data_IF_637743147483
#
_entry.id   IF_637743147483
#
_cell.length_a   1.000
_cell.length_b   1.000
_cell.length_c   1.000
_cell.angle_alpha   90.00
_cell.angle_beta   90.00
_cell.angle_gamma   90.00
#
_symmetry.space_group_name_H-M   'P 1'
#
loop_
_entity.id
_entity.type
_entity.pdbx_description
1 polymer ?
#
# COMPACT_ATOMS: atom_id res chain seq x y z
N UNK A 1 18.73 -7.08 -17.91
CA UNK A 1 19.61 -6.11 -17.57
C UNK A 1 20.72 -7.06 -17.09
N UNK A 2 21.94 -6.45 -17.55
CA UNK A 2 23.08 -6.94 -16.99
C UNK A 2 23.98 -6.44 -16.20
N UNK A 3 24.79 -7.18 -14.96
CA UNK A 3 25.66 -6.49 -14.42
C UNK A 3 27.02 -7.04 -14.43
N UNK A 4 27.71 -6.35 -13.80
CA UNK A 4 29.47 -6.27 -13.77
C UNK A 4 29.44 -7.69 -12.53
N UNK A 5 29.13 -8.48 -12.20
CA UNK A 5 29.21 -9.47 -11.64
C UNK A 5 28.22 -10.09 -11.77
N UNK A 6 28.11 -12.05 -11.27
CA UNK A 6 27.64 -13.02 -11.51
C UNK A 6 26.13 -13.22 -10.39
N UNK A 7 25.31 -13.21 -11.48
CA UNK A 7 23.91 -13.02 -11.08
C UNK A 7 23.29 -14.46 -10.04
N UNK A 8 23.87 -15.51 -10.85
CA UNK A 8 23.42 -16.98 -10.48
C UNK A 8 23.69 -16.77 -9.22
N UNK A 9 24.55 -16.73 -8.18
CA UNK A 9 24.29 -16.86 -6.83
C UNK A 9 23.63 -16.95 -6.09
N UNK A 10 23.26 -15.26 -6.41
CA UNK A 10 21.89 -14.76 -5.82
C UNK A 10 20.55 -15.46 -5.79
N UNK A 11 20.24 -15.71 -7.88
CA UNK A 11 18.69 -16.12 -8.05
C UNK A 11 19.00 -17.89 -8.33
N UNK A 12 18.32 -18.66 -6.88
CA UNK A 12 18.33 -19.97 -6.69
C UNK A 12 17.29 -20.35 -7.67
N UNK A 13 16.07 -19.39 -8.00
CA UNK A 13 14.75 -19.71 -8.61
C UNK A 13 14.81 -18.83 -9.40
N UNK A 14 13.95 -18.81 -11.11
CA UNK A 14 13.75 -17.50 -11.91
C UNK A 14 12.88 -16.15 -11.33
N UNK A 15 12.11 -16.85 -10.13
CA UNK A 15 11.52 -15.06 -9.39
C UNK A 15 12.01 -15.52 -7.63
N UNK A 16 12.75 -14.52 -7.20
CA UNK A 16 13.05 -14.34 -6.05
C UNK A 16 12.39 -13.44 -5.11
N UNK A 17 11.99 -13.92 -3.89
CA UNK A 17 11.34 -12.99 -3.30
C UNK A 17 12.49 -12.10 -2.64
N UNK A 18 12.18 -10.66 -1.91
CA UNK A 18 13.47 -9.88 -1.17
C UNK A 18 12.66 -9.32 -0.12
N UNK A 19 13.32 -8.94 1.00
CA UNK A 19 12.62 -8.33 2.12
C UNK A 19 13.05 -7.18 2.30
N UNK A 20 13.32 -6.21 3.50
CA UNK A 20 14.20 -5.10 4.45
C UNK A 20 15.74 -6.05 4.19
N UNK A 21 15.91 -6.84 4.38
CA UNK A 21 17.38 -7.71 4.87
C UNK A 21 18.11 -7.09 3.00
N UNK A 22 17.22 -6.84 2.02
CA UNK A 22 18.02 -6.81 0.79
C UNK A 22 18.61 -8.36 0.25
N UNK A 23 18.17 -9.64 1.10
CA UNK A 23 18.64 -10.90 0.89
C UNK A 23 17.43 -11.77 -0.31
N UNK A 24 17.54 -12.51 -0.93
CA UNK A 24 16.82 -13.60 -1.79
C UNK A 24 15.91 -14.33 -0.82
N UNK A 25 14.93 -14.61 -0.02
CA UNK A 25 13.92 -15.60 0.88
C UNK A 25 14.94 -17.16 0.87
N UNK A 26 15.41 -17.03 2.12
CA UNK A 26 16.08 -18.60 1.68
C UNK A 26 16.92 -18.28 1.36
N UNK A 27 17.94 -17.19 1.02
CA UNK A 27 19.72 -17.32 0.64
C UNK A 27 20.24 -17.40 2.44
N UNK A 28 21.37 -18.55 1.77
CA UNK A 28 22.10 -18.87 3.17
C UNK A 28 23.40 -18.13 2.57
N UNK A 29 24.08 -17.89 3.18
CA UNK A 29 25.63 -17.75 3.02
C UNK A 29 26.50 -18.38 4.01
N UNK A 30 27.55 -18.77 3.25
CA UNK A 30 28.55 -19.81 4.61
C UNK A 30 29.15 -18.64 4.86
N UNK A 31 29.52 -17.39 4.62
CA UNK A 31 30.33 -16.41 5.95
C UNK A 31 29.62 -14.98 5.81
N UNK A 32 29.85 -14.53 6.40
CA UNK A 32 29.22 -12.78 7.10
C UNK A 32 29.86 -12.14 5.87
N UNK A 33 31.21 -12.26 5.29
CA UNK A 33 31.80 -11.56 3.88
C UNK A 33 30.61 -11.47 2.78
N UNK A 34 30.16 -13.11 2.64
CA UNK A 34 29.16 -14.08 1.45
C UNK A 34 28.21 -12.29 1.57
N UNK A 35 27.43 -12.45 2.59
CA UNK A 35 26.09 -12.40 3.00
C UNK A 35 26.27 -10.57 2.85
N UNK A 36 27.27 -9.67 3.28
CA UNK A 36 27.50 -8.66 2.90
C UNK A 36 27.87 -7.95 1.11
N UNK A 37 28.29 -8.81 0.77
CA UNK A 37 28.57 -8.58 -0.29
C UNK A 37 27.01 -9.03 -1.42
N UNK A 38 26.11 -10.31 -1.14
CA UNK A 38 25.05 -10.24 -1.60
C UNK A 38 24.51 -8.95 -1.54
N UNK A 39 24.43 -8.44 -0.08
CA UNK A 39 23.37 -7.60 -0.05
C UNK A 39 23.51 -6.29 -1.09
N UNK A 40 25.16 -6.13 -0.96
CA UNK A 40 25.49 -4.73 -1.85
C UNK A 40 25.01 -5.10 -3.72
N UNK A 41 25.27 -6.76 -4.06
CA UNK A 41 24.97 -6.28 -5.20
C UNK A 41 23.32 -6.64 -5.43
N UNK A 42 22.94 -7.75 -4.44
CA UNK A 42 21.02 -6.68 -4.62
C UNK A 42 20.93 -5.47 -4.53
N UNK A 43 21.47 -4.36 -3.41
CA UNK A 43 21.16 -3.43 -3.53
C UNK A 43 21.39 -2.56 -4.56
N UNK A 44 22.12 -2.98 -5.78
CA UNK A 44 22.43 -2.31 -6.82
C UNK A 44 21.66 -2.86 -8.13
N UNK A 45 21.52 -3.87 -8.38
CA UNK A 45 20.17 -4.22 -8.97
C UNK A 45 19.02 -3.49 -8.74
N UNK A 46 18.19 -3.43 -7.54
CA UNK A 46 17.38 -2.86 -6.72
C UNK A 46 17.30 -1.49 -7.37
N UNK A 47 18.39 -0.68 -7.14
CA UNK A 47 18.89 0.84 -7.60
C UNK A 47 18.58 1.37 -9.32
N UNK A 48 19.03 0.23 -9.73
CA UNK A 48 19.17 0.07 -11.05
C UNK A 48 18.10 0.09 -11.77
N UNK A 49 17.38 -1.18 -11.31
CA UNK A 49 15.93 -1.07 -12.22
C UNK A 49 14.83 -0.38 -10.96
N UNK A 50 15.15 0.04 -10.57
CA UNK A 50 14.28 0.98 -9.85
C UNK A 50 14.06 2.20 -10.38
N UNK A 51 15.67 3.11 -10.96
CA UNK A 51 15.29 4.02 -12.04
C UNK A 51 15.13 3.85 -13.32
N UNK A 52 15.07 2.35 -14.40
CA UNK A 52 14.40 2.31 -14.86
C UNK A 52 12.96 2.20 -15.25
N UNK A 53 12.45 1.71 -14.05
CA UNK A 53 11.00 1.82 -13.57
C UNK A 53 10.38 3.43 -13.56
N UNK A 54 11.41 3.77 -12.91
CA UNK A 54 11.09 5.58 -12.67
C UNK A 54 10.67 6.21 -13.98
N UNK A 55 11.93 5.86 -14.99
CA UNK A 55 12.02 6.52 -16.42
C UNK A 55 11.08 5.86 -16.94
N UNK A 56 10.28 5.13 -17.09
CA UNK A 56 9.35 4.25 -18.06
C UNK A 56 8.04 4.45 -17.41
N UNK A 57 8.03 4.92 -16.28
CA UNK A 57 7.17 5.81 -15.53
C UNK A 57 6.98 7.45 -15.67
N UNK A 58 7.86 8.08 -16.21
CA UNK A 58 7.97 9.76 -16.06
C UNK A 58 8.29 10.19 -14.92
N UNK A 59 8.84 9.50 -13.86
CA UNK A 59 9.00 9.67 -12.73
C UNK A 59 10.54 10.64 -12.21
N UNK A 60 10.43 11.70 -11.67
CA UNK A 60 11.36 12.83 -11.27
C UNK A 60 12.71 11.23 -10.49
N UNK A 61 11.95 10.81 -9.83
CA UNK A 61 13.06 10.07 -8.88
C UNK A 61 11.76 8.62 -8.41
N UNK A 62 12.81 7.65 -8.54
CA UNK A 62 12.62 6.16 -7.92
C UNK A 62 11.79 5.99 -6.87
N UNK A 63 10.70 5.34 -7.10
CA UNK A 63 9.86 5.20 -6.11
C UNK A 63 10.80 3.77 -5.22
N UNK A 64 11.27 2.90 -5.95
CA UNK A 64 12.07 1.86 -5.69
C UNK A 64 13.08 1.98 -5.13
N UNK A 65 13.83 2.01 -4.13
CA UNK A 65 15.35 1.97 -3.86
C UNK A 65 15.79 0.59 -2.64
N UNK A 66 17.10 0.23 -2.74
CA UNK A 66 17.13 -0.52 -1.28
C UNK A 66 17.06 0.43 -0.13
N UNK A 67 17.38 1.72 0.10
CA UNK A 67 17.23 2.31 1.24
C UNK A 67 15.45 1.91 1.12
N UNK A 68 14.90 2.76 0.14
CA UNK A 68 13.41 2.98 0.98
C UNK A 68 12.80 1.30 1.06
N UNK A 69 13.28 0.20 0.26
CA UNK A 69 12.94 -1.05 0.74
C UNK A 69 13.26 -1.43 2.43
N UNK A 70 14.45 -0.91 2.85
CA UNK A 70 15.13 -1.50 3.99
C UNK A 70 14.45 -0.59 4.93
N UNK A 71 13.94 0.32 5.06
CA UNK A 71 12.91 0.70 5.77
C UNK A 71 11.22 0.81 5.24
N UNK A 72 11.16 -0.11 5.17
CA UNK A 72 9.89 -0.97 4.76
C UNK A 72 9.30 -2.12 5.42
N UNK A 73 8.13 -2.20 5.65
CA UNK A 73 8.01 -3.98 5.31
C UNK A 73 7.04 -4.33 3.87
N UNK A 74 8.17 -3.70 2.81
CA UNK A 74 7.62 -3.99 1.43
C UNK A 74 8.47 -5.29 1.33
N UNK A 75 7.97 -6.32 -0.03
CA UNK A 75 8.53 -6.93 -0.71
C UNK A 75 8.56 -6.68 -1.96
N UNK A 76 9.71 -7.23 -2.71
CA UNK A 76 10.11 -7.32 -3.65
C UNK A 76 10.12 -8.68 -4.24
N UNK A 77 9.75 -8.78 -5.32
CA UNK A 77 9.94 -9.80 -6.66
C UNK A 77 10.46 -9.53 -7.75
N UNK A 78 11.76 -10.05 -7.96
CA UNK A 78 12.79 -10.13 -9.09
C UNK A 78 12.50 -11.27 -9.74
N UNK A 79 12.82 -10.77 -10.94
CA UNK A 79 12.76 -12.33 -12.12
C UNK A 79 14.17 -12.31 -12.79
N UNK A 80 14.71 -13.75 -12.43
CA UNK A 80 15.79 -13.63 -13.59
C UNK A 80 15.96 -14.59 -14.41
N UNK A 81 16.75 -13.91 -15.36
CA UNK A 81 17.12 -15.05 -16.54
C UNK A 81 18.29 -15.58 -16.63
N UNK A 82 19.43 -16.92 -16.54
CA UNK A 82 20.38 -17.27 -16.61
C UNK A 82 20.56 -17.22 -17.94
N UNK A 83 22.04 -16.96 -17.98
CA UNK A 83 22.88 -17.30 -18.96
C UNK A 83 24.30 -17.69 -19.25
N UNK A 84 25.15 -17.60 -19.93
CA UNK A 84 26.65 -18.39 -19.91
C UNK A 84 26.95 -17.00 -19.61
N UNK A 85 26.87 -16.20 -19.15
CA UNK A 85 28.00 -14.79 -18.52
C UNK A 85 27.59 -14.52 -17.20
N UNK A 86 26.75 -13.98 -16.69
CA UNK A 86 26.23 -12.94 -15.45
C UNK A 86 24.78 -13.66 -15.34
N UNK A 87 24.26 -13.21 -16.34
CA UNK A 87 22.94 -14.04 -16.16
C UNK A 87 22.16 -12.44 -16.31
N UNK A 88 20.85 -12.47 -16.26
CA UNK A 88 19.60 -11.29 -16.70
C UNK A 88 18.87 -11.01 -15.71
N UNK A 89 19.29 -10.20 -15.13
CA UNK A 89 17.29 -9.48 -14.19
C UNK A 89 16.45 -8.81 -15.39
N UNK A 90 15.17 -9.27 -15.01
CA UNK A 90 14.31 -8.97 -16.35
C UNK A 90 13.21 -7.94 -16.19
N UNK A 91 12.92 -8.11 -14.43
CA UNK A 91 11.44 -7.21 -14.02
C UNK A 91 11.56 -7.56 -12.25
N UNK A 92 10.73 -6.58 -11.93
CA UNK A 92 10.41 -6.16 -10.73
C UNK A 92 9.35 -6.04 -10.45
N UNK A 93 8.59 -6.53 -9.45
CA UNK A 93 7.25 -6.14 -8.90
C UNK A 93 7.15 -5.90 -7.17
N UNK A 94 6.93 -4.82 -6.81
CA UNK A 94 7.39 -4.61 -5.44
C UNK A 94 6.04 -4.42 -4.93
N UNK A 95 5.57 -4.84 -3.79
CA UNK A 95 4.54 -4.95 -2.92
C UNK A 95 4.13 -4.44 -1.59
N UNK A 96 3.34 -4.37 -1.05
CA UNK A 96 3.38 -4.08 0.72
C UNK A 96 1.78 -3.66 0.74
N UNK A 97 1.39 -4.10 2.30
CA UNK A 97 1.01 -3.54 2.75
C UNK A 97 0.73 -1.78 3.40
N UNK A 98 -0.22 -1.10 3.22
CA UNK A 98 -1.08 -0.01 2.92
C UNK A 98 -2.14 -0.15 4.40
N UNK A 99 -2.13 1.10 5.35
CA UNK A 99 -3.53 1.39 5.20
C UNK A 99 -3.87 2.42 4.76
N UNK A 100 -5.03 2.30 3.96
CA UNK A 100 -5.91 3.58 3.15
C UNK A 100 -6.99 3.53 3.78
N UNK A 101 -7.66 5.24 3.19
CA UNK A 101 -8.93 5.36 3.36
C UNK A 101 -9.42 5.52 2.01
N UNK A 102 -10.34 4.21 1.59
CA UNK A 102 -10.74 4.12 0.47
C UNK A 102 -12.65 4.41 0.26
N UNK A 103 -13.03 4.35 -0.62
CA UNK A 103 -14.60 4.40 -0.79
C UNK A 103 -15.15 2.92 -1.10
N UNK A 104 -16.40 2.28 -0.72
CA UNK A 104 -16.95 1.28 -0.94
C UNK A 104 -17.78 1.84 -2.18
N UNK A 105 -18.82 0.32 -2.57
CA UNK A 105 -19.58 1.01 -3.43
C UNK A 105 -20.69 1.52 -3.47
N UNK A 106 -20.85 1.88 -1.88
CA UNK A 106 -21.88 2.57 -1.41
C UNK A 106 -21.07 4.26 -1.38
N UNK A 107 -19.99 4.46 -1.46
CA UNK A 107 -19.58 5.82 -1.55
C UNK A 107 -19.28 6.19 -0.24
N UNK A 108 -19.10 5.35 1.08
CA UNK A 108 -18.34 5.24 2.54
C UNK A 108 -17.34 5.11 2.42
N UNK A 109 -17.13 6.37 3.21
CA UNK A 109 -15.11 5.74 3.25
C UNK A 109 -14.90 4.78 4.45
N UNK A 110 -14.05 3.87 4.02
CA UNK A 110 -13.77 2.79 5.08
C UNK A 110 -12.22 2.78 5.40
N UNK A 111 -11.26 2.80 6.49
CA UNK A 111 -10.10 2.46 6.64
C UNK A 111 -10.11 0.84 6.68
N UNK A 112 -8.88 0.72 6.00
CA UNK A 112 -8.51 -0.80 5.86
C UNK A 112 -6.95 -0.76 5.19
N UNK A 113 -6.67 -1.83 5.94
CA UNK A 113 -4.74 -2.24 5.55
C UNK A 113 -5.14 -3.35 4.65
N UNK A 114 -4.61 -2.93 3.53
CA UNK A 114 -4.72 -3.40 2.13
C UNK A 114 -3.28 -3.80 1.59
N UNK A 115 -3.03 -5.69 0.72
CA UNK A 115 -2.13 -5.28 0.16
C UNK A 115 -2.09 -4.63 -0.86
N UNK A 116 -1.20 -3.82 -1.69
CA UNK A 116 -0.84 -3.03 -2.64
C UNK A 116 0.43 -3.50 -3.66
N UNK A 117 0.16 -3.40 -4.60
CA UNK A 117 0.92 -3.54 -5.71
C UNK A 117 1.50 -1.64 -5.87
N UNK A 118 2.93 -1.53 -5.70
CA UNK A 118 3.41 -0.59 -5.35
C UNK A 118 4.32 0.29 -6.59
N UNK A 119 5.00 -0.62 -7.40
CA UNK A 119 5.97 -0.42 -8.37
C UNK A 119 6.06 -2.40 -9.20
N UNK A 120 6.09 -1.56 -10.23
CA UNK A 120 5.83 -2.81 -11.63
C UNK A 120 6.70 -2.90 -13.16
N UNK A 121 7.33 -3.40 -13.27
CA UNK A 121 8.37 -2.92 -14.53
C UNK A 121 8.71 -4.45 -14.62
N UNK A 122 8.48 -4.27 -16.20
CA UNK A 122 9.70 -5.66 -17.16
C UNK A 122 10.36 -4.75 -18.05
N UNK A 123 11.43 -4.87 -18.09
CA UNK A 123 12.86 -4.27 -19.18
C UNK A 123 11.68 -4.39 -20.66
N UNK A 124 11.59 -3.07 -21.43
CA UNK A 124 11.29 -2.63 -22.26
C UNK A 124 11.35 -3.93 -23.86
N UNK A 125 12.59 -4.42 -23.85
CA UNK A 125 12.91 -5.11 -25.09
C UNK A 125 12.16 -6.56 -24.75
N UNK A 126 11.55 -6.70 -23.47
CA UNK A 126 11.19 -8.08 -22.95
C UNK A 126 9.77 -8.33 -22.71
N UNK A 127 9.00 -6.62 -22.84
CA UNK A 127 7.79 -6.51 -22.53
C UNK A 127 6.53 -7.02 -23.46
N UNK A 128 5.57 -7.47 -22.90
CA UNK A 128 4.85 -8.24 -23.86
C UNK A 128 4.78 -9.72 -24.46
N UNK A 129 6.15 -10.36 -24.03
CA UNK A 129 6.27 -11.64 -23.53
C UNK A 129 5.88 -12.39 -23.00
N UNK A 130 4.45 -12.09 -21.80
CA UNK A 130 4.39 -12.78 -20.92
C UNK A 130 4.72 -12.67 -19.61
N UNK A 131 5.89 -12.31 -19.52
CA UNK A 131 6.71 -12.63 -18.32
C UNK A 131 6.66 -11.70 -17.53
N UNK A 132 4.96 -10.31 -17.18
CA UNK A 132 4.80 -9.83 -16.33
C UNK A 132 4.18 -10.85 -15.81
N UNK A 133 2.69 -11.06 -16.47
CA UNK A 133 1.90 -12.08 -16.03
C UNK A 133 2.51 -13.44 -15.02
N UNK A 134 3.66 -13.61 -15.32
CA UNK A 134 4.64 -14.90 -14.96
C UNK A 134 5.03 -14.45 -13.28
N UNK A 135 5.42 -13.17 -13.34
CA UNK A 135 6.00 -12.62 -12.07
C UNK A 135 4.70 -11.90 -10.90
N UNK A 136 3.28 -11.62 -11.51
CA UNK A 136 2.14 -11.31 -10.94
C UNK A 136 1.55 -12.91 -10.77
N UNK A 137 1.71 -13.64 -11.51
CA UNK A 137 0.84 -14.98 -10.97
C UNK A 137 1.98 -15.90 -10.10
N UNK A 138 2.95 -15.63 -9.96
CA UNK A 138 4.26 -15.83 -8.93
C UNK A 138 3.65 -14.69 -7.17
N UNK A 139 3.77 -13.89 -7.34
CA UNK A 139 3.47 -13.31 -6.04
C UNK A 139 2.23 -13.65 -5.46
N UNK A 140 1.23 -13.88 -6.77
CA UNK A 140 -0.44 -13.99 -5.87
C UNK A 140 -0.63 -15.53 -4.95
N UNK A 141 0.26 -15.99 -5.69
CA UNK A 141 0.37 -17.85 -5.36
C UNK A 141 1.31 -17.54 -3.66
N UNK A 142 2.60 -16.64 -3.89
CA UNK A 142 3.15 -16.47 -2.75
C UNK A 142 2.38 -15.80 -1.24
N UNK A 143 2.00 -14.71 -2.08
CA UNK A 143 1.13 -13.82 -0.73
C UNK A 143 -0.26 -14.50 -0.48
N UNK A 144 -0.87 -15.49 -1.31
CA UNK A 144 -2.06 -16.23 -1.54
C UNK A 144 -3.04 -14.84 -1.34
N UNK A 145 -3.41 -14.01 -2.58
CA UNK A 145 -4.08 -13.37 -2.19
C UNK A 145 -4.56 -13.14 -3.86
N UNK A 146 -5.51 -12.75 -4.04
CA UNK A 146 -6.61 -12.89 -4.91
C UNK A 146 -6.74 -11.49 -5.64
N UNK A 147 -6.58 -11.40 -7.21
CA UNK A 147 -6.36 -10.01 -7.62
C UNK A 147 -7.27 -8.87 -7.54
N UNK A 148 -8.59 -9.32 -6.99
CA UNK A 148 -9.27 -8.28 -6.90
C UNK A 148 -8.92 -7.60 -5.40
N UNK A 149 -8.21 -8.21 -4.20
CA UNK A 149 -8.40 -7.69 -3.01
C UNK A 149 -7.24 -6.44 -3.08
N UNK A 150 -6.28 -6.17 -4.45
CA UNK A 150 -5.33 -5.37 -4.59
C UNK A 150 -5.62 -4.11 -4.93
N UNK A 151 -4.95 -3.47 -3.68
CA UNK A 151 -5.02 -2.19 -4.50
C UNK A 151 -3.60 -1.73 -4.93
N UNK A 152 -3.71 -1.06 -5.93
CA UNK A 152 -2.64 -0.33 -6.97
C UNK A 152 -2.46 1.03 -7.19
N UNK A 153 -1.29 1.23 -6.46
CA UNK A 153 -0.80 2.81 -6.36
C UNK A 153 -0.22 3.35 -7.83
N UNK A 154 -1.10 4.69 -8.02
CA UNK A 154 -0.96 4.90 -9.45
C UNK A 154 -0.73 4.36 -10.65
N UNK A 155 -1.72 3.50 -10.83
CA UNK A 155 -1.44 2.42 -12.01
C UNK A 155 -1.12 3.04 -13.38
N UNK A 156 -0.29 3.27 -14.47
CA UNK A 156 -0.18 2.85 -15.75
C UNK A 156 -1.23 2.30 -16.62
N UNK A 157 -1.28 2.82 -17.89
CA UNK A 157 -2.51 2.48 -18.59
C UNK A 157 -2.05 1.06 -19.15
N UNK A 158 -0.73 0.63 -19.30
CA UNK A 158 -0.27 -0.58 -19.61
C UNK A 158 -0.56 -1.50 -18.50
N UNK A 159 -0.25 -1.17 -17.53
CA UNK A 159 -0.79 -2.12 -15.97
C UNK A 159 -2.74 -2.24 -16.03
N UNK A 160 -3.22 -1.03 -16.36
CA UNK A 160 -4.78 -1.18 -16.31
C UNK A 160 -4.95 -2.46 -17.51
N UNK A 161 -4.86 -2.20 -18.40
CA UNK A 161 -5.02 -2.90 -19.51
C UNK A 161 -4.31 -4.29 -19.43
N UNK A 162 -3.37 -4.63 -18.74
CA UNK A 162 -2.71 -6.00 -18.35
C UNK A 162 -3.56 -6.54 -17.03
N UNK A 163 -4.38 -5.64 -16.17
CA UNK A 163 -4.62 -6.44 -15.35
C UNK A 163 -6.29 -6.76 -15.37
N UNK A 164 -6.86 -5.79 -16.54
CA UNK A 164 -8.20 -6.53 -17.05
C UNK A 164 -8.28 -7.92 -18.37
N UNK A 165 -7.26 -7.45 -18.82
CA UNK A 165 -6.75 -8.80 -19.93
C UNK A 165 -6.53 -10.04 -18.76
N UNK A 166 -5.72 -10.32 -18.02
CA UNK A 166 -5.37 -11.35 -17.15
C UNK A 166 -6.42 -11.94 -16.08
N UNK A 167 -6.74 -10.53 -15.21
CA UNK A 167 -7.68 -11.27 -14.34
C UNK A 167 -8.80 -10.28 -14.24
N UNK A 168 -9.48 -9.99 -15.33
CA UNK A 168 -10.64 -9.73 -15.79
C UNK A 168 -11.34 -8.27 -15.19
N UNK A 169 -10.10 -7.92 -14.71
CA UNK A 169 -10.19 -6.27 -13.71
C UNK A 169 -10.92 -5.27 -14.06
N UNK A 170 -12.10 -5.11 -14.75
CA UNK A 170 -12.79 -4.07 -15.01
C UNK A 170 -13.62 -2.92 -14.61
N UNK A 171 -13.99 -3.30 -13.53
CA UNK A 171 -15.28 -2.46 -13.08
C UNK A 171 -14.08 -1.81 -11.40
N UNK A 172 -13.64 -0.25 -11.80
CA UNK A 172 -12.98 0.02 -10.84
C UNK A 172 -13.67 1.34 -9.75
N UNK A 173 -13.61 1.18 -8.70
CA UNK A 173 -14.26 1.86 -7.81
C UNK A 173 -13.90 3.49 -7.45
N UNK A 174 -14.83 4.63 -7.75
CA UNK A 174 -13.70 5.75 -8.06
C UNK A 174 -13.68 5.79 -6.45
N UNK A 175 -12.27 6.66 -6.46
CA UNK A 175 -11.14 7.01 -5.19
C UNK A 175 -10.71 8.48 -4.99
N UNK A 176 -10.45 8.92 -4.27
CA UNK A 176 -10.09 10.51 -3.81
C UNK A 176 -8.58 10.87 -3.68
N UNK A 177 -8.52 9.39 -3.70
CA UNK A 177 -6.70 8.98 -3.23
C UNK A 177 -6.12 8.49 -4.37
N UNK A 178 -4.70 8.51 -4.76
CA UNK A 178 -3.86 7.98 -5.69
C UNK A 178 -3.77 6.50 -6.23
N UNK A 179 -5.10 5.38 -4.98
CA UNK A 179 -4.56 4.24 -5.96
C UNK A 179 -6.21 3.76 -6.33
N UNK A 180 -5.89 2.68 -7.15
CA UNK A 180 -6.89 1.66 -7.99
C UNK A 180 -7.42 1.06 -7.07
N UNK A 181 -8.56 0.62 -6.97
CA UNK A 181 -9.36 -0.81 -6.50
C UNK A 181 -10.52 -0.83 -6.62
N UNK A 182 -10.64 -2.43 -7.14
CA UNK A 182 -11.76 -2.74 -8.18
C UNK A 182 -13.18 -3.30 -7.34
N UNK A 183 -14.17 -3.59 -7.85
CA UNK A 183 -15.09 -4.23 -7.38
C UNK A 183 -14.64 -5.77 -7.10
N UNK A 184 -15.22 -6.23 -6.10
CA UNK A 184 -14.66 -7.50 -5.00
C UNK A 184 -13.65 -7.45 -3.92
N UNK A 185 -12.87 -6.11 -3.90
CA UNK A 185 -11.91 -5.91 -3.08
C UNK A 185 -12.45 -5.78 -1.70
N UNK A 186 -13.63 -5.77 -1.25
CA UNK A 186 -14.22 -5.34 0.08
C UNK A 186 -14.72 -6.87 0.19
N UNK A 187 -15.28 -7.99 -0.80
CA UNK A 187 -15.62 -9.15 -0.68
C UNK A 187 -14.90 -10.15 0.41
N UNK A 188 -13.49 -10.07 -0.19
CA UNK A 188 -12.82 -11.20 0.95
C UNK A 188 -12.74 -10.63 2.24
N UNK A 189 -13.33 -9.96 3.05
CA UNK A 189 -13.36 -8.91 4.21
C UNK A 189 -14.92 -9.45 5.33
N UNK A 190 -15.27 -10.11 4.39
CA UNK A 190 -16.49 -10.66 5.51
C UNK A 190 -16.41 -11.98 6.36
N UNK A 191 -15.26 -12.64 6.33
CA UNK A 191 -14.72 -13.46 6.71
C UNK A 191 -13.37 -13.46 7.67
N UNK A 192 -12.91 -11.83 7.96
CA UNK A 192 -12.01 -11.68 8.61
C UNK A 192 -12.48 -10.74 9.84
N UNK A 193 -12.13 -11.28 11.06
CA UNK A 193 -12.77 -10.62 12.45
C UNK A 193 -12.08 -9.16 12.33
N UNK A 194 -12.55 -8.25 12.43
CA UNK A 194 -11.97 -6.84 12.93
C UNK A 194 -11.05 -7.55 13.86
N UNK A 195 -9.47 -7.27 13.62
CA UNK A 195 -8.53 -6.96 14.49
C UNK A 195 -8.38 -5.47 14.83
N UNK A 196 -8.93 -4.36 14.67
CA UNK A 196 -8.78 -3.55 14.68
C UNK A 196 -10.15 -2.26 14.85
N UNK A 197 -11.08 -2.63 15.91
CA UNK A 197 -12.29 -2.57 16.30
C UNK A 197 -12.18 -0.83 16.58
N UNK A 198 -11.63 -0.02 15.94
CA UNK A 198 -11.68 1.40 16.13
C UNK A 198 -12.69 1.61 15.10
N UNK A 199 -13.67 1.08 14.90
CA UNK A 199 -15.04 2.24 14.00
C UNK A 199 -15.27 3.61 14.40
N UNK A 200 -15.01 4.59 13.78
CA UNK A 200 -15.23 6.12 13.90
C UNK A 200 -16.14 5.97 13.98
N UNK A 201 -16.98 6.27 15.18
CA UNK A 201 -17.93 7.05 15.24
C UNK A 201 -18.33 8.04 15.73
N UNK A 202 -19.14 9.35 14.16
CA UNK A 202 -19.18 10.52 14.32
C UNK A 202 -20.38 10.83 15.33
N UNK A 203 -19.51 11.09 16.85
CA UNK A 203 -21.21 11.22 17.59
C UNK A 203 -21.53 13.21 17.12
N UNK A 204 -23.30 12.67 16.83
CA UNK A 204 -23.85 14.17 16.54
C UNK A 204 -23.52 15.03 17.82
N UNK A 205 -22.94 14.99 18.88
CA UNK A 205 -22.84 15.66 20.26
C UNK A 205 -22.24 17.06 20.29
N UNK A 206 -23.16 18.27 20.56
CA UNK A 206 -23.01 19.60 20.42
C UNK A 206 -21.63 19.78 21.17
N UNK A 207 -20.74 18.99 21.37
CA UNK A 207 -19.34 19.48 21.62
C UNK A 207 -18.39 18.95 20.52
N UNK A 208 -18.79 18.38 19.77
CA UNK A 208 -17.54 17.95 18.65
C UNK A 208 -17.16 19.26 18.23
N UNK A 209 -17.38 20.56 18.02
CA UNK A 209 -17.11 21.87 17.74
C UNK A 209 -15.88 22.63 18.61
N UNK A 210 -15.39 21.87 19.84
CA UNK A 210 -14.21 22.68 20.87
C UNK A 210 -13.36 21.49 20.62
N UNK A 211 -13.51 20.35 20.98
CA UNK A 211 -12.30 19.25 20.93
C UNK A 211 -12.00 18.71 19.65
N UNK A 212 -12.49 18.06 18.86
CA UNK A 212 -12.04 17.55 17.77
C UNK A 212 -13.06 15.92 17.93
N UNK A 213 -12.97 14.91 16.65
CA UNK A 213 -13.39 14.05 16.89
C UNK A 213 -12.93 12.85 18.08
N UNK A 214 -13.56 12.78 19.04
CA UNK A 214 -13.37 11.88 20.19
C UNK A 214 -13.18 10.47 19.61
N UNK A 215 -12.12 9.55 20.12
CA UNK A 215 -11.75 8.37 19.11
C UNK A 215 -12.47 7.36 20.65
N UNK A 216 -13.62 6.51 20.87
CA UNK A 216 -14.04 5.78 21.59
C UNK A 216 -13.68 4.86 21.39
N UNK A 217 -13.19 3.97 22.29
CA UNK A 217 -13.17 2.18 22.33
C UNK A 217 -14.16 0.93 22.71
N UNK A 218 -14.46 0.52 22.24
CA UNK A 218 -15.53 -0.57 22.74
C UNK A 218 -15.71 -0.93 24.13
N UNK A 219 -14.79 -1.06 25.16
CA UNK A 219 -14.84 -0.38 26.18
C UNK A 219 -15.23 0.30 27.39
N UNK A 220 -15.25 1.51 26.94
CA UNK A 220 -15.67 2.77 27.20
C UNK A 220 -17.25 2.99 27.26
N UNK A 221 -17.81 2.40 26.32
CA UNK A 221 -19.09 1.87 26.11
C UNK A 221 -20.06 1.29 27.51
N UNK A 222 -19.12 0.18 28.10
CA UNK A 222 -19.28 -0.35 29.37
C UNK A 222 -19.69 0.44 30.75
N UNK A 223 -18.56 1.16 30.68
CA UNK A 223 -18.98 2.37 32.12
C UNK A 223 -19.40 3.53 31.80
N UNK A 224 -20.11 4.10 31.05
CA UNK A 224 -21.09 5.09 30.63
C UNK A 224 -22.37 4.41 31.15
N UNK A 225 -22.92 3.31 31.53
CA UNK A 225 -24.17 2.69 32.01
C UNK A 225 -24.23 2.79 33.66
N UNK A 226 -23.58 3.34 34.11
CA UNK A 226 -23.54 3.53 35.85
C UNK A 226 -22.77 4.28 36.54
N UNK A 227 -23.48 5.79 36.17
CA UNK A 227 -22.96 6.46 37.22
C UNK A 227 -24.26 7.63 37.29
N UNK A 228 -24.68 7.72 38.48
CA UNK A 228 -25.93 8.80 38.99
C UNK A 228 -25.73 10.26 38.59
N UNK A 229 -26.18 10.88 38.19
CA UNK A 229 -26.55 12.70 37.95
C UNK A 229 -26.16 13.29 39.01
N UNK A 230 -25.24 13.59 39.34
CA UNK A 230 -24.77 14.73 40.21
C UNK A 230 -24.89 16.54 39.60
N UNK A 231 -25.68 17.35 39.71
CA UNK A 231 -25.63 18.80 39.37
C UNK A 231 -24.41 19.32 39.77
N UNK A 232 -23.59 19.99 38.74
CA UNK A 232 -22.68 20.69 38.83
C UNK A 232 -22.39 22.29 37.79
N UNK A 233 -22.91 23.35 37.86
CA UNK A 233 -22.43 24.57 37.38
C UNK A 233 -22.21 24.88 36.39
N UNK A 234 -22.89 26.05 35.62
CA UNK A 234 -22.88 26.56 34.24
C UNK A 234 -21.37 27.35 34.08
N UNK A 235 -20.64 26.77 33.20
CA UNK A 235 -19.52 27.59 32.96
C UNK A 235 -20.29 29.17 32.11
N UNK A 236 -18.60 29.71 32.42
CA UNK A 236 -19.09 31.16 31.91
C UNK A 236 -19.78 31.40 30.30
N UNK A 237 -20.09 32.62 29.85
CA UNK A 237 -20.56 32.88 28.31
C UNK A 237 -19.17 33.14 27.92
N UNK A 238 -18.77 32.51 26.99
CA UNK A 238 -17.41 33.55 26.20
C UNK A 238 -18.01 33.87 24.69
N UNK A 239 -18.47 34.56 24.96
CA UNK A 239 -19.06 35.65 23.40
C UNK A 239 -18.11 35.33 22.19
N UNK A 240 -18.47 34.19 21.53
CA UNK A 240 -17.64 34.44 19.86
C UNK A 240 -17.40 35.34 19.19
N UNK A 241 -16.60 36.40 18.46
CA UNK A 241 -16.86 36.85 17.79
C UNK A 241 -17.54 36.56 16.13
N UNK A 242 -18.42 37.60 15.80
CA UNK A 242 -18.99 37.06 14.52
C UNK A 242 -18.90 36.85 13.11
N UNK A 243 -17.26 36.72 12.76
CA UNK A 243 -16.93 36.18 12.00
C UNK A 243 -15.82 35.29 11.65
N UNK A 244 -15.61 34.48 10.83
CA UNK A 244 -14.65 33.40 10.74
C UNK A 244 -13.34 33.79 9.63
N UNK A 245 -12.91 32.73 9.52
CA UNK A 245 -11.17 32.89 9.21
C UNK A 245 -10.99 33.54 7.35
N UNK A 246 -12.31 33.61 7.16
CA UNK A 246 -12.69 34.43 5.49
C UNK A 246 -13.53 35.43 5.18
N UNK A 247 -13.58 35.37 6.44
CA UNK A 247 -15.45 36.68 6.27
C UNK A 247 -16.29 35.81 5.71
N UNK A 248 -16.66 35.20 5.96
CA UNK A 248 -17.67 34.59 5.42
C UNK A 248 -18.77 34.60 5.91
N UNK A 249 -20.02 35.21 6.26
CA UNK A 249 -20.88 35.19 7.20
C UNK A 249 -21.27 33.46 7.23
N UNK A 250 -22.14 33.11 8.62
CA UNK A 250 -22.39 32.32 9.19
C UNK A 250 -24.13 31.88 8.60
N UNK A 251 -24.49 30.82 8.09
CA UNK A 251 -25.77 30.78 8.37
C UNK A 251 -26.43 31.45 9.48
N UNK A 252 -27.54 31.48 10.40
CA UNK A 252 -28.51 31.82 11.30
C UNK A 252 -28.95 30.60 11.24
N UNK A 253 -28.59 29.08 12.15
CA UNK A 253 -29.18 28.68 12.90
C UNK A 253 -30.39 29.47 13.84
N UNK A 254 -31.56 29.29 13.18
CA UNK A 254 -33.07 29.47 14.25
C UNK A 254 -33.06 27.95 15.06
N UNK A 255 -33.24 27.64 15.92
CA UNK A 255 -33.83 26.97 16.81
C UNK A 255 -34.02 27.57 18.20
N UNK A 256 -35.34 27.44 18.23
CA UNK A 256 -36.28 27.78 19.03
C UNK A 256 -36.21 26.26 20.22
#
# INVERSE_FOLDING_TARGET
>A
MEFRFNCHPLFRQRIVRINNSLLPTGFTAPCRRTALDATAQISEIINFIGQLSAQAQGLSNPVTTSQKLRNSDHHIYLMFEPNEKHGLVVGILKVGHKSLYVFDQNGETVNVTAPCVLDFYVHESRQRGGLGRELFEHMLNEEKIQPQSLAIDRPSEKLLGFLQKHYGLYNKIPQMNNFVVYEGFFSSKQNGSDIDGRRMHITASPNTNLFGPTFTTVEDRRRSNSQTRQPTVSPPLVQQPPVGRYAAKRPSCSMA
#
